data_IF_384029968585
#
_entry.id   IF_384029968585
#
_cell.length_a   1.000
_cell.length_b   1.000
_cell.length_c   1.000
_cell.angle_alpha   90.00
_cell.angle_beta   90.00
_cell.angle_gamma   90.00
#
_symmetry.space_group_name_H-M   'P 1'
#
loop_
_entity.id
_entity.type
_entity.pdbx_description
1 polymer ?
#
# COMPACT_ATOMS: atom_id res chain seq x y z
N UNK A 1 -20.94 10.26 46.46
CA UNK A 1 -21.89 11.11 46.04
C UNK A 1 -22.37 10.54 44.44
N UNK A 2 -23.51 9.94 44.26
CA UNK A 2 -24.01 9.60 43.04
C UNK A 2 -24.14 10.71 42.12
N UNK A 3 -24.28 11.03 41.08
CA UNK A 3 -24.80 11.00 39.84
C UNK A 3 -24.25 10.71 38.73
N UNK A 4 -24.36 9.93 37.66
CA UNK A 4 -25.32 9.40 36.59
C UNK A 4 -25.79 10.45 35.45
N UNK A 5 -25.58 9.54 34.56
CA UNK A 5 -25.38 10.03 32.96
C UNK A 5 -25.00 9.40 31.93
N UNK A 6 -24.99 8.11 31.64
CA UNK A 6 -25.30 7.57 30.38
C UNK A 6 -25.51 8.07 29.26
N UNK A 7 -25.49 9.18 28.87
CA UNK A 7 -25.48 9.22 27.20
C UNK A 7 -24.57 9.91 26.16
N UNK A 8 -24.56 9.84 24.75
CA UNK A 8 -24.00 10.89 23.89
C UNK A 8 -22.66 10.39 23.02
N UNK A 9 -21.86 10.53 22.83
CA UNK A 9 -22.10 9.74 21.22
C UNK A 9 -20.98 9.29 20.32
N UNK A 10 -21.33 7.70 20.30
CA UNK A 10 -20.73 7.63 19.06
C UNK A 10 -20.98 7.81 17.54
N UNK A 11 -20.24 8.66 17.62
CA UNK A 11 -21.20 9.36 15.88
C UNK A 11 -19.57 10.62 15.73
N UNK A 12 -18.40 11.04 15.69
CA UNK A 12 -17.54 11.61 15.54
C UNK A 12 -16.32 11.72 15.28
N UNK A 13 -15.46 10.46 15.28
CA UNK A 13 -13.97 10.57 15.12
C UNK A 13 -13.40 9.98 14.37
N UNK A 14 -14.78 9.48 13.23
CA UNK A 14 -14.14 8.44 12.35
C UNK A 14 -14.07 9.62 11.04
N UNK A 15 -14.59 10.71 10.74
CA UNK A 15 -14.84 11.79 9.83
C UNK A 15 -13.40 12.38 9.77
N UNK A 16 -12.97 13.10 10.40
CA UNK A 16 -11.48 14.19 10.54
C UNK A 16 -10.30 13.53 9.96
N UNK A 17 -10.39 11.92 10.37
CA UNK A 17 -9.26 11.14 9.64
C UNK A 17 -9.19 11.21 9.01
N UNK A 18 -10.12 11.25 7.86
CA UNK A 18 -10.39 10.89 5.89
C UNK A 18 -9.80 11.97 5.46
N UNK A 19 -10.59 13.09 6.29
CA UNK A 19 -9.91 14.31 5.55
C UNK A 19 -8.86 15.03 5.35
N UNK A 20 -8.16 14.99 6.39
CA UNK A 20 -6.80 15.45 6.05
C UNK A 20 -5.60 14.87 5.55
N UNK A 21 -5.66 13.57 5.82
CA UNK A 21 -4.61 12.34 4.71
C UNK A 21 -4.28 12.44 3.67
N UNK A 22 -5.70 13.49 2.70
CA UNK A 22 -6.10 13.38 1.39
C UNK A 22 -5.93 14.94 0.52
N UNK A 23 -5.83 15.72 1.11
CA UNK A 23 -5.70 16.91 0.14
C UNK A 23 -4.80 17.97 0.00
N UNK A 24 -3.92 17.76 1.23
CA UNK A 24 -2.64 18.78 1.04
C UNK A 24 -1.22 18.26 0.19
N UNK A 25 -1.09 17.11 0.50
CA UNK A 25 0.02 16.45 -0.29
C UNK A 25 0.12 16.42 -1.77
N UNK A 26 -1.26 16.42 -2.65
CA UNK A 26 -1.04 15.95 -3.95
C UNK A 26 -1.24 17.22 -4.82
N UNK A 27 -1.31 18.55 -3.68
CA UNK A 27 -1.94 19.83 -3.88
C UNK A 27 -0.57 20.72 -4.30
N UNK A 28 0.62 20.26 -3.61
CA UNK A 28 1.90 20.98 -3.27
C UNK A 28 1.77 21.55 -2.29
N UNK A 29 1.10 21.79 -0.82
CA UNK A 29 0.67 22.43 0.13
C UNK A 29 1.77 21.53 1.23
N UNK A 30 2.64 22.65 1.86
CA UNK A 30 3.23 21.88 2.81
C UNK A 30 2.60 21.85 4.09
N UNK A 31 2.38 20.73 4.95
CA UNK A 31 1.31 20.40 6.12
C UNK A 31 2.59 20.13 7.49
N UNK A 32 1.71 20.38 8.42
CA UNK A 32 2.40 20.94 9.88
C UNK A 32 1.35 20.28 10.92
N UNK A 33 1.54 19.45 11.66
CA UNK A 33 0.96 19.42 12.92
C UNK A 33 1.68 20.16 14.15
N UNK A 34 1.08 21.65 14.68
CA UNK A 34 1.08 22.56 15.49
C UNK A 34 0.88 22.01 17.14
N UNK A 35 1.47 21.03 18.05
CA UNK A 35 0.94 20.80 19.21
C UNK A 35 1.56 21.32 20.37
N UNK A 36 0.65 21.43 21.34
CA UNK A 36 1.11 21.68 23.27
C UNK A 36 0.78 20.08 23.93
N UNK A 37 1.75 19.65 23.27
CA UNK A 37 1.69 18.15 24.13
C UNK A 37 3.29 18.27 25.39
N UNK A 38 3.05 17.09 25.91
CA UNK A 38 3.91 16.28 27.01
C UNK A 38 5.05 15.18 27.05
N UNK A 39 5.67 14.73 27.31
CA UNK A 39 6.48 13.71 27.35
C UNK A 39 5.82 12.16 27.98
N UNK A 40 4.86 11.88 27.30
CA UNK A 40 3.85 10.54 28.10
C UNK A 40 4.96 9.22 28.24
N UNK A 41 5.05 9.36 29.43
CA UNK A 41 6.14 8.25 30.48
C UNK A 41 5.06 7.26 30.66
N UNK A 42 3.34 7.69 31.12
CA UNK A 42 2.62 6.31 31.60
C UNK A 42 2.76 5.14 31.06
N UNK A 43 2.27 4.22 31.68
CA UNK A 43 1.80 3.27 31.52
C UNK A 43 0.94 2.77 29.72
N UNK A 44 0.02 3.95 29.61
CA UNK A 44 -0.63 4.52 28.34
C UNK A 44 -0.38 4.75 27.02
N UNK A 45 1.27 4.90 27.61
CA UNK A 45 2.15 6.00 26.34
C UNK A 45 2.39 5.07 24.88
N UNK A 46 2.24 4.01 24.85
CA UNK A 46 2.00 3.27 23.64
C UNK A 46 0.06 3.94 22.55
N UNK A 47 -0.27 4.12 23.36
CA UNK A 47 -1.67 4.95 22.38
C UNK A 47 -1.21 6.38 21.67
N UNK A 48 -0.16 7.00 22.34
CA UNK A 48 -0.37 8.27 22.09
C UNK A 48 1.07 8.43 21.55
N UNK A 49 1.97 7.46 21.56
CA UNK A 49 3.04 6.92 20.33
C UNK A 49 2.14 6.44 19.56
N UNK A 50 1.22 5.58 19.42
CA UNK A 50 0.63 5.27 17.90
C UNK A 50 0.37 6.06 17.14
N UNK A 51 -0.60 7.07 17.89
CA UNK A 51 -1.22 8.01 17.41
C UNK A 51 -0.32 9.32 17.11
N UNK A 52 0.91 9.63 17.24
CA UNK A 52 1.70 10.33 16.74
C UNK A 52 2.41 9.82 15.75
N UNK A 53 2.56 8.32 15.71
CA UNK A 53 3.61 7.52 14.30
C UNK A 53 2.40 8.07 13.22
N UNK A 54 1.30 7.69 13.46
CA UNK A 54 0.53 7.49 12.56
C UNK A 54 0.31 9.29 11.74
N UNK A 55 0.48 9.97 12.65
CA UNK A 55 0.19 11.64 12.73
C UNK A 55 1.18 11.82 11.93
N UNK A 56 2.77 11.88 12.09
CA UNK A 56 3.73 11.51 11.20
C UNK A 56 3.73 11.16 9.81
N UNK A 57 2.86 10.38 9.25
CA UNK A 57 3.01 9.66 8.33
C UNK A 57 2.43 10.63 7.44
N UNK A 58 1.17 11.44 7.80
CA UNK A 58 0.72 12.08 6.87
C UNK A 58 0.90 13.75 6.56
N UNK A 59 1.77 13.83 7.37
CA UNK A 59 1.95 15.65 7.66
C UNK A 59 3.40 15.70 7.53
N UNK A 60 4.13 16.70 6.93
CA UNK A 60 5.55 17.16 6.34
C UNK A 60 6.33 16.89 8.04
N UNK A 61 6.01 17.99 8.70
CA UNK A 61 6.13 18.03 9.72
C UNK A 61 5.21 17.97 11.26
N UNK A 62 5.72 17.56 12.53
CA UNK A 62 5.03 17.58 13.30
C UNK A 62 6.20 18.30 14.76
N UNK A 63 5.83 19.04 14.81
CA UNK A 63 5.89 20.10 16.28
C UNK A 63 5.25 20.24 17.18
N UNK A 64 6.08 19.47 18.56
CA UNK A 64 5.77 19.02 19.58
C UNK A 64 6.41 19.98 20.62
N UNK A 65 6.02 20.35 21.46
CA UNK A 65 5.59 21.36 22.18
C UNK A 65 6.78 21.14 23.44
N UNK A 66 6.75 19.93 23.34
CA UNK A 66 7.57 19.17 24.66
C UNK A 66 9.05 18.91 24.44
N UNK A 67 8.99 19.31 22.91
CA UNK A 67 10.05 18.70 22.15
C UNK A 67 11.36 20.07 21.65
N UNK A 68 10.53 21.25 21.54
CA UNK A 68 10.59 22.36 21.42
C UNK A 68 10.92 23.13 22.56
N UNK A 69 10.36 23.01 23.94
CA UNK A 69 10.92 23.97 24.96
C UNK A 69 10.09 24.80 24.77
N UNK A 70 9.05 25.23 24.11
CA UNK A 70 8.32 26.17 23.45
C UNK A 70 6.63 25.85 23.57
N UNK A 71 6.07 26.55 24.04
CA UNK A 71 4.61 26.19 24.06
C UNK A 71 3.10 27.27 23.28
N UNK A 72 2.17 27.21 22.37
CA UNK A 72 1.72 28.44 22.73
C UNK A 72 0.87 28.61 23.45
N UNK A 73 0.52 30.18 23.76
CA UNK A 73 0.65 30.91 22.32
C UNK A 73 2.23 31.91 22.12
N UNK A 74 3.00 31.61 22.81
CA UNK A 74 4.54 31.80 22.87
C UNK A 74 4.55 32.14 21.41
N UNK A 75 5.22 33.57 20.73
CA UNK A 75 5.46 34.08 19.79
C UNK A 75 6.79 33.27 18.76
N UNK A 76 7.49 32.68 19.94
CA UNK A 76 8.79 31.84 19.18
C UNK A 76 8.29 30.56 18.86
N UNK A 77 7.34 29.98 19.13
CA UNK A 77 6.70 28.86 18.85
C UNK A 77 6.35 28.79 17.40
N UNK A 78 5.58 29.91 17.08
CA UNK A 78 5.16 29.94 15.37
C UNK A 78 6.62 30.87 14.81
N UNK A 79 7.25 31.40 15.06
CA UNK A 79 8.33 31.98 14.17
C UNK A 79 9.11 30.96 13.72
N UNK A 80 9.33 29.82 14.73
CA UNK A 80 10.31 28.00 14.93
C UNK A 80 9.33 27.29 13.88
N UNK A 81 8.10 27.13 14.17
CA UNK A 81 7.00 26.33 12.90
C UNK A 81 7.61 26.72 11.38
N UNK A 82 7.31 28.40 11.28
CA UNK A 82 7.56 28.97 9.77
C UNK A 82 8.92 28.53 9.40
N UNK A 83 10.12 28.49 10.07
CA UNK A 83 11.13 27.96 9.52
C UNK A 83 11.20 26.69 9.39
N UNK A 84 10.62 25.64 10.32
CA UNK A 84 10.65 24.39 9.90
C UNK A 84 9.19 24.09 8.50
N UNK A 85 8.73 24.36 8.53
CA UNK A 85 7.56 25.03 7.34
C UNK A 85 8.45 25.53 6.30
N UNK A 86 9.80 26.16 6.23
CA UNK A 86 10.28 26.85 5.20
C UNK A 86 9.35 28.16 4.76
N UNK A 87 7.85 28.79 5.25
CA UNK A 87 7.20 29.10 4.83
C UNK A 87 7.12 30.67 5.25
N UNK A 88 6.82 31.59 4.73
CA UNK A 88 6.23 33.41 4.97
C UNK A 88 4.90 32.87 5.74
N UNK A 89 4.63 34.14 6.71
CA UNK A 89 3.66 34.37 7.57
C UNK A 89 2.26 33.94 6.40
N UNK A 90 2.49 34.87 5.30
CA UNK A 90 1.03 34.97 4.60
C UNK A 90 0.98 33.96 3.62
N UNK A 91 1.85 33.10 3.32
CA UNK A 91 1.62 31.51 2.71
C UNK A 91 1.14 30.42 3.56
N UNK A 92 0.59 30.84 4.95
CA UNK A 92 0.28 29.89 5.94
C UNK A 92 -1.25 29.81 6.27
N UNK A 93 -2.17 29.13 6.24
CA UNK A 93 -2.97 29.03 6.84
C UNK A 93 -3.17 28.26 8.57
N UNK A 94 -3.36 28.35 9.75
CA UNK A 94 -3.11 28.06 10.88
C UNK A 94 -4.64 27.92 11.27
N UNK A 95 -5.05 26.59 11.24
CA UNK A 95 -5.94 26.15 12.31
C UNK A 95 -5.69 25.65 13.80
N UNK A 96 -6.61 25.84 14.57
CA UNK A 96 -6.67 25.81 16.39
C UNK A 96 -8.03 25.99 16.70
N UNK A 97 -8.11 25.53 17.61
CA UNK A 97 -9.84 25.37 18.69
C UNK A 97 -9.84 26.40 19.25
N UNK A 98 -8.51 26.49 19.75
CA UNK A 98 -8.25 27.62 20.60
C UNK A 98 -8.02 29.26 20.73
N UNK A 99 -9.05 29.98 20.20
CA UNK A 99 -8.70 31.32 19.85
C UNK A 99 -8.19 32.32 20.32
N UNK A 100 -6.84 31.88 21.18
CA UNK A 100 -6.15 32.49 22.02
C UNK A 100 -4.55 32.32 21.09
N UNK A 101 -4.87 31.30 20.66
CA UNK A 101 -3.28 30.45 20.06
C UNK A 101 -3.48 31.51 18.82
N UNK A 102 -4.79 31.72 18.30
CA UNK A 102 -4.74 32.22 16.81
C UNK A 102 -4.27 33.37 17.04
N UNK A 103 -4.10 34.33 18.21
CA UNK A 103 -3.49 35.83 17.73
C UNK A 103 -2.51 35.49 17.85
N UNK A 104 -0.94 35.09 18.28
CA UNK A 104 0.50 35.48 17.90
C UNK A 104 0.08 35.07 16.19
N UNK A 105 -0.43 34.32 15.38
CA UNK A 105 0.00 33.86 14.22
C UNK A 105 -0.96 34.99 13.00
N UNK A 106 -1.85 35.39 13.75
CA UNK A 106 -2.57 36.92 13.24
C UNK A 106 -1.67 38.19 13.23
N UNK A 107 -1.34 38.09 14.52
CA UNK A 107 -0.20 38.98 14.26
C UNK A 107 1.06 39.31 13.42
N UNK A 108 1.75 37.35 13.28
CA UNK A 108 2.71 37.75 12.28
C UNK A 108 1.94 38.00 10.47
N UNK A 109 1.05 37.79 10.21
CA UNK A 109 0.22 37.79 9.05
C UNK A 109 -0.24 36.41 8.63
N UNK A 110 -0.46 35.41 9.30
CA UNK A 110 -0.99 34.06 8.39
C UNK A 110 -2.59 34.51 8.66
N UNK A 111 -3.18 33.75 7.72
CA UNK A 111 -4.50 33.61 7.53
C UNK A 111 -4.66 32.46 8.98
N UNK A 112 -6.25 32.57 9.56
CA UNK A 112 -5.73 31.41 10.72
C UNK A 112 -7.63 31.26 11.00
N UNK A 113 -8.29 30.22 10.57
CA UNK A 113 -9.42 29.60 11.27
C UNK A 113 -9.69 28.91 12.58
N UNK A 114 -10.77 29.37 13.44
CA UNK A 114 -10.62 28.99 14.73
C UNK A 114 -12.06 27.64 14.64
N UNK A 115 -11.22 26.49 14.89
CA UNK A 115 -12.12 25.60 14.60
C UNK A 115 -13.17 24.48 15.84
N UNK A 116 -14.02 25.14 15.58
CA UNK A 116 -15.23 24.74 15.52
C UNK A 116 -16.22 23.52 15.58
N UNK A 117 -16.18 23.53 14.44
CA UNK A 117 -16.94 22.19 13.54
C UNK A 117 -16.60 21.93 12.01
N UNK A 118 -15.82 20.42 11.77
CA UNK A 118 -15.07 20.16 10.81
C UNK A 118 -16.07 21.01 9.49
N UNK A 119 -16.94 21.34 9.09
CA UNK A 119 -17.80 20.64 8.00
C UNK A 119 -17.36 22.72 7.59
N UNK A 120 -17.87 23.73 8.63
CA UNK A 120 -17.61 24.62 8.70
C UNK A 120 -16.02 25.17 8.57
N UNK A 121 -15.19 24.70 9.31
CA UNK A 121 -13.76 24.61 8.71
C UNK A 121 -13.42 24.29 7.53
N UNK A 122 -13.97 23.04 6.69
CA UNK A 122 -13.56 22.77 5.85
C UNK A 122 -13.79 24.09 4.51
N UNK A 123 -14.97 24.52 5.03
CA UNK A 123 -15.20 25.78 4.06
C UNK A 123 -14.71 26.74 3.94
N UNK A 124 -14.23 26.89 4.86
CA UNK A 124 -13.14 28.26 5.41
C UNK A 124 -12.06 28.12 4.62
N UNK A 125 -11.40 26.77 4.80
CA UNK A 125 -9.81 26.19 4.27
C UNK A 125 -10.24 25.93 2.75
N UNK A 126 -11.16 25.69 2.15
CA UNK A 126 -11.63 25.38 0.81
C UNK A 126 -11.59 27.28 0.13
N UNK A 127 -12.42 27.89 0.88
CA UNK A 127 -12.20 29.44 0.48
C UNK A 127 -10.53 30.20 0.57
N UNK A 128 -10.35 29.79 1.51
CA UNK A 128 -8.46 30.08 1.67
C UNK A 128 -7.84 29.94 1.14
N UNK A 129 -7.74 28.36 0.81
CA UNK A 129 -6.67 27.93 0.04
C UNK A 129 -7.27 27.58 -1.93
N UNK A 130 -8.36 28.41 -2.15
CA UNK A 130 -8.64 27.41 -3.53
C UNK A 130 -8.79 26.09 -4.10
N UNK A 131 -8.65 25.09 -2.61
CA UNK A 131 -8.51 23.95 -3.13
C UNK A 131 -10.24 23.29 -2.80
N UNK A 132 -10.28 22.38 -3.56
CA UNK A 132 -12.10 21.55 -3.44
C UNK A 132 -11.78 20.82 -2.35
N UNK A 133 -12.46 20.76 -1.04
CA UNK A 133 -12.10 20.09 -0.21
C UNK A 133 -13.40 18.78 0.43
N UNK A 134 -14.23 19.24 -0.04
CA UNK A 134 -15.84 19.07 -0.44
C UNK A 134 -16.00 18.20 -1.52
N UNK A 135 -15.58 17.00 -1.96
CA UNK A 135 -16.07 16.23 -2.54
C UNK A 135 -16.96 14.84 -1.98
N UNK A 136 -17.34 14.42 -2.91
CA UNK A 136 -18.75 13.65 -3.14
C UNK A 136 -18.39 12.08 -3.30
N UNK A 137 -16.73 12.01 -3.55
CA UNK A 137 -16.34 10.43 -3.77
C UNK A 137 -15.73 9.88 -2.94
N UNK A 138 -15.91 9.21 -2.44
CA UNK A 138 -14.76 8.01 -1.64
C UNK A 138 -13.66 7.85 -2.02
N UNK A 139 -12.39 8.40 -1.44
CA UNK A 139 -11.20 8.80 -1.95
C UNK A 139 -10.12 6.85 -1.58
N UNK A 140 -9.37 7.03 -2.98
CA UNK A 140 -8.15 5.65 -2.58
C UNK A 140 -7.73 6.02 -1.12
N UNK A 141 -7.45 4.52 -0.39
CA UNK A 141 -6.72 4.31 0.79
C UNK A 141 -4.89 4.82 0.30
N UNK A 142 -4.57 4.88 1.34
CA UNK A 142 -2.94 6.06 1.50
C UNK A 142 -2.44 4.73 0.89
N UNK A 143 -1.73 5.11 -0.29
CA UNK A 143 -0.53 4.17 -0.93
C UNK A 143 0.49 4.47 0.16
N UNK A 144 1.31 3.29 0.38
CA UNK A 144 2.77 3.42 0.75
C UNK A 144 3.70 4.06 -0.61
N UNK A 145 4.91 4.75 -0.42
CA UNK A 145 6.09 5.46 -1.15
C UNK A 145 6.76 4.11 -0.92
N UNK A 146 7.62 3.06 -2.11
CA UNK A 146 8.81 2.81 -1.92
C UNK A 146 9.35 3.11 -0.86
N UNK A 147 9.75 4.32 -0.62
CA UNK A 147 11.14 5.13 0.07
C UNK A 147 10.86 5.33 1.72
N UNK A 148 9.22 4.75 1.67
CA UNK A 148 8.70 5.08 3.24
C UNK A 148 8.74 3.82 4.34
N UNK A 149 8.80 2.78 3.09
CA UNK A 149 8.97 1.21 3.66
C UNK A 149 10.13 0.65 4.67
N UNK A 150 10.69 -0.22 5.50
CA UNK A 150 11.18 -1.02 5.47
C UNK A 150 11.59 -1.81 4.65
N UNK A 151 12.75 -2.06 3.54
CA UNK A 151 12.93 -3.10 3.23
C UNK A 151 14.23 -3.87 3.94
N UNK A 152 13.34 -5.43 3.65
CA UNK A 152 14.14 -6.28 4.48
C UNK A 152 14.58 -7.61 3.16
N UNK A 153 15.43 -8.40 3.44
CA UNK A 153 16.01 -9.13 2.78
C UNK A 153 16.70 -10.44 3.36
N UNK A 154 16.09 -11.66 3.06
CA UNK A 154 16.14 -12.75 4.01
C UNK A 154 16.89 -13.86 3.35
N UNK A 155 18.20 -14.19 3.17
CA UNK A 155 18.96 -15.62 2.49
C UNK A 155 18.52 -16.58 3.21
N UNK A 156 17.42 -17.33 2.36
CA UNK A 156 16.67 -18.57 2.49
C UNK A 156 17.01 -19.80 2.59
N UNK A 157 18.47 -19.63 1.60
CA UNK A 157 19.13 -20.87 1.31
C UNK A 157 20.40 -20.28 0.17
N UNK A 158 21.34 -21.52 0.23
CA UNK A 158 22.92 -20.75 -0.49
C UNK A 158 22.17 -19.97 -2.19
N UNK A 159 22.19 -18.95 -2.55
CA UNK A 159 22.29 -18.60 -3.31
C UNK A 159 20.59 -18.15 -3.53
N UNK A 160 19.90 -17.93 -2.63
CA UNK A 160 18.54 -17.49 -2.76
C UNK A 160 18.02 -16.84 -1.74
N UNK A 161 17.64 -15.16 -1.75
CA UNK A 161 17.49 -14.83 -1.17
C UNK A 161 15.66 -13.78 -1.08
N UNK A 162 15.02 -13.92 -0.59
CA UNK A 162 13.71 -13.09 -0.54
C UNK A 162 13.91 -11.78 -0.10
N UNK A 163 13.71 -10.88 -0.98
CA UNK A 163 13.06 -9.67 -0.53
C UNK A 163 12.30 -9.11 -0.38
N UNK A 164 11.26 -8.27 0.90
CA UNK A 164 9.98 -7.94 1.32
C UNK A 164 10.17 -6.53 1.47
N UNK A 165 8.64 -5.68 1.95
CA UNK A 165 8.70 -4.23 2.40
C UNK A 165 7.91 -4.74 3.95
N UNK A 166 8.09 -3.99 5.15
CA UNK A 166 7.73 -3.94 5.98
C UNK A 166 7.19 -2.60 6.92
N UNK A 167 6.13 -3.20 7.28
CA UNK A 167 5.54 -1.84 7.82
C UNK A 167 4.48 -2.26 9.08
N UNK A 168 4.63 -1.24 10.48
CA UNK A 168 3.96 -1.57 11.45
C UNK A 168 4.00 -2.79 12.64
N UNK A 169 3.10 -2.62 13.20
CA UNK A 169 3.92 -3.40 14.52
C UNK A 169 2.74 -4.43 15.20
N UNK A 170 2.76 -5.36 15.48
CA UNK A 170 1.68 -6.88 15.82
C UNK A 170 2.02 -7.92 15.71
N UNK A 171 0.79 -8.88 15.61
CA UNK A 171 0.71 -9.88 14.41
C UNK A 171 0.89 -10.01 13.39
N UNK A 172 1.94 -10.91 12.62
CA UNK A 172 2.67 -10.30 11.36
C UNK A 172 1.48 -11.38 10.23
N UNK A 173 1.44 -10.12 9.59
CA UNK A 173 0.67 -10.53 8.05
C UNK A 173 1.68 -10.62 6.69
N UNK A 174 1.34 -11.90 6.24
CA UNK A 174 2.71 -11.81 5.54
C UNK A 174 1.30 -11.75 3.84
N UNK A 175 2.27 -10.80 2.44
CA UNK A 175 1.17 -10.48 1.55
C UNK A 175 2.22 -10.91 0.80
N UNK A 176 1.50 -12.05 -0.37
CA UNK A 176 1.77 -12.47 -1.49
C UNK A 176 1.38 -12.44 -2.82
N UNK A 177 2.03 -11.44 -4.10
CA UNK A 177 1.51 -10.69 -5.12
C UNK A 177 1.17 -12.09 -5.96
N UNK A 178 0.57 -12.10 -7.22
CA UNK A 178 0.25 -12.70 -8.47
C UNK A 178 1.10 -12.44 -9.56
N UNK A 179 0.77 -12.74 -10.60
CA UNK A 179 1.45 -12.85 -11.95
C UNK A 179 0.85 -11.51 -12.47
N UNK A 180 1.48 -10.66 -13.36
CA UNK A 180 2.91 -10.36 -13.38
C UNK A 180 3.01 -9.05 -12.60
N UNK A 181 3.04 -9.17 -11.12
CA UNK A 181 3.12 -8.29 -9.88
C UNK A 181 4.37 -7.98 -9.16
N UNK A 182 4.80 -6.86 -8.33
CA UNK A 182 5.62 -6.81 -7.49
C UNK A 182 5.24 -6.54 -6.13
N UNK A 183 5.42 -6.52 -4.90
CA UNK A 183 5.31 -6.25 -3.20
C UNK A 183 4.57 -5.00 -3.66
N UNK A 184 4.48 -4.08 -4.70
CA UNK A 184 3.93 -2.59 -4.65
C UNK A 184 2.39 -2.66 -4.94
N UNK A 185 2.08 -3.68 -5.39
CA UNK A 185 0.73 -4.35 -5.61
C UNK A 185 -0.22 -4.37 -4.11
N UNK A 186 0.26 -4.11 -3.06
CA UNK A 186 0.16 -4.23 -1.77
C UNK A 186 -0.45 -2.29 -1.46
N UNK A 187 -0.01 -1.75 -1.84
CA UNK A 187 0.67 0.14 -1.35
C UNK A 187 -0.26 -0.01 -1.02
N UNK A 188 -1.68 -0.08 -1.07
CA UNK A 188 -2.69 0.28 -0.39
C UNK A 188 -3.48 -0.75 0.92
N UNK A 189 -2.47 -1.44 1.12
CA UNK A 189 -3.13 -1.95 2.06
C UNK A 189 -2.03 -2.32 3.37
N UNK A 190 -1.05 -2.36 2.66
CA UNK A 190 0.37 -1.99 3.68
C UNK A 190 -0.09 -0.92 5.05
N UNK A 191 -0.15 0.59 4.45
CA UNK A 191 -0.48 1.28 5.93
C UNK A 191 -2.06 0.90 6.06
N UNK A 192 -2.78 0.54 5.81
CA UNK A 192 -4.05 0.30 6.46
C UNK A 192 -3.81 -0.59 7.22
N UNK A 193 -3.22 -2.10 7.37
CA UNK A 193 -3.49 -3.01 8.29
C UNK A 193 -2.15 -2.90 9.16
N UNK A 194 -1.00 -1.87 8.43
CA UNK A 194 -0.63 -1.93 9.36
C UNK A 194 -1.38 -0.63 10.95
N UNK A 195 -2.46 0.63 10.41
CA UNK A 195 -2.82 1.12 11.18
C UNK A 195 -3.98 0.22 11.95
N UNK A 196 -4.14 -0.86 11.84
CA UNK A 196 -5.02 -1.78 11.69
C UNK A 196 -4.58 -2.43 12.79
N UNK A 197 -3.17 -2.53 13.51
CA UNK A 197 -2.04 -3.05 14.36
C UNK A 197 -1.54 -4.33 14.16
N UNK A 198 -0.96 -4.37 12.63
CA UNK A 198 -0.50 -5.60 12.19
C UNK A 198 0.58 -5.12 11.76
N UNK A 199 1.77 -6.21 11.65
CA UNK A 199 2.89 -6.27 11.23
C UNK A 199 2.98 -6.77 10.13
N UNK A 200 3.06 -5.77 9.14
CA UNK A 200 2.77 -6.31 7.00
C UNK A 200 4.16 -6.43 7.18
N UNK A 201 4.57 -8.02 6.36
CA UNK A 201 5.33 -8.47 5.51
C UNK A 201 4.93 -8.47 3.86
N UNK A 202 5.12 -7.47 3.28
CA UNK A 202 4.64 -7.92 1.94
C UNK A 202 5.79 -8.66 1.10
N UNK A 203 5.77 -9.76 0.93
CA UNK A 203 6.70 -10.03 0.18
C UNK A 203 6.69 -9.92 -1.58
N UNK A 204 7.76 -9.70 -1.84
CA UNK A 204 8.12 -9.68 -3.50
C UNK A 204 8.56 -11.26 -3.68
N UNK A 205 7.70 -11.60 -3.99
CA UNK A 205 7.83 -13.57 -4.28
C UNK A 205 8.98 -13.64 -5.21
N UNK A 206 9.30 -14.96 -5.06
CA UNK A 206 10.48 -15.60 -5.75
C UNK A 206 10.44 -15.73 -7.01
N UNK A 207 11.75 -14.90 -8.01
CA UNK A 207 11.34 -14.96 -9.17
C UNK A 207 11.10 -13.36 -9.64
N UNK A 208 10.82 -12.65 -8.63
CA UNK A 208 10.57 -11.05 -9.20
C UNK A 208 11.21 -10.06 -8.26
N UNK A 209 11.34 -9.40 -8.90
CA UNK A 209 12.30 -7.18 -8.53
C UNK A 209 13.27 -8.33 -7.89
N UNK A 210 13.52 -7.63 -6.19
CA UNK A 210 14.97 -7.69 -5.61
C UNK A 210 15.23 -9.24 -5.47
N UNK A 211 13.93 -10.15 -5.22
CA UNK A 211 13.98 -11.31 -4.72
C UNK A 211 14.35 -12.31 -5.74
N UNK A 212 15.60 -13.08 -5.62
CA UNK A 212 16.31 -14.14 -6.27
C UNK A 212 15.42 -14.71 -7.30
N UNK A 213 15.46 -14.88 -8.34
CA UNK A 213 14.90 -15.34 -9.61
C UNK A 213 16.17 -16.63 -10.08
N UNK A 214 16.18 -18.11 -9.93
CA UNK A 214 16.50 -19.29 -10.03
C UNK A 214 16.38 -19.18 -11.99
N UNK A 215 16.51 -19.89 -12.48
CA UNK A 215 16.83 -20.30 -13.50
C UNK A 215 15.65 -21.48 -14.18
N UNK A 216 16.05 -23.01 -13.13
CA UNK A 216 15.21 -23.56 -13.02
C UNK A 216 13.83 -23.81 -12.66
N UNK A 217 12.83 -24.36 -13.49
CA UNK A 217 11.74 -24.37 -13.85
C UNK A 217 11.06 -25.27 -12.06
N UNK A 218 11.65 -25.85 -11.72
CA UNK A 218 11.26 -26.69 -10.70
C UNK A 218 11.43 -26.04 -9.63
N UNK A 219 12.13 -25.29 -9.76
CA UNK A 219 12.15 -24.13 -8.40
C UNK A 219 10.76 -23.30 -8.25
N UNK A 220 10.02 -23.00 -9.13
CA UNK A 220 8.84 -22.47 -9.19
C UNK A 220 7.68 -23.71 -8.99
N UNK A 221 8.14 -24.62 -8.29
CA UNK A 221 7.02 -25.43 -7.76
C UNK A 221 6.31 -25.30 -6.57
N UNK A 222 4.78 -25.50 -6.69
CA UNK A 222 4.16 -25.04 -4.94
C UNK A 222 5.04 -25.52 -3.56
N UNK A 223 5.50 -26.94 -3.75
CA UNK A 223 6.17 -27.41 -3.10
C UNK A 223 7.40 -26.66 -2.90
N UNK A 224 8.06 -26.19 -3.80
CA UNK A 224 9.05 -25.33 -2.97
C UNK A 224 9.07 -23.95 -3.32
N UNK A 225 8.17 -23.17 -3.28
CA UNK A 225 7.94 -22.12 -3.12
C UNK A 225 7.36 -22.17 -1.15
N UNK A 226 6.24 -23.13 -1.11
CA UNK A 226 6.30 -23.27 0.46
C UNK A 226 7.26 -23.44 1.08
N UNK A 227 8.12 -24.33 1.33
CA UNK A 227 8.83 -24.37 1.50
C UNK A 227 9.98 -23.52 2.05
N UNK A 228 10.60 -22.63 0.68
CA UNK A 228 11.09 -21.09 0.79
C UNK A 228 10.51 -20.52 1.62
N UNK A 229 9.03 -20.41 2.16
CA UNK A 229 8.11 -19.50 2.66
C UNK A 229 7.96 -19.68 4.52
N UNK A 230 8.39 -21.46 4.45
CA UNK A 230 8.64 -22.06 5.75
C UNK A 230 10.09 -21.42 6.72
N UNK A 231 11.04 -21.71 5.37
CA UNK A 231 12.51 -20.95 5.95
C UNK A 231 12.80 -19.77 6.23
N UNK A 232 11.66 -19.02 5.26
CA UNK A 232 11.83 -17.14 5.64
C UNK A 232 11.51 -17.39 7.18
N UNK A 233 10.03 -18.03 7.38
CA UNK A 233 9.43 -17.75 8.74
C UNK A 233 10.29 -18.24 9.34
N UNK A 234 11.09 -19.40 9.65
CA UNK A 234 12.47 -19.31 10.55
C UNK A 234 13.13 -18.34 10.48
N UNK A 235 14.12 -18.10 9.60
CA UNK A 235 14.75 -16.93 9.60
C UNK A 235 14.76 -15.92 10.12
N UNK A 236 13.29 -15.68 10.36
CA UNK A 236 12.50 -14.45 10.84
C UNK A 236 12.00 -14.00 11.82
N UNK A 237 12.21 -15.80 12.77
CA UNK A 237 12.04 -16.10 13.75
C UNK A 237 10.40 -15.68 14.22
N UNK A 238 9.52 -16.02 13.41
CA UNK A 238 8.16 -16.12 13.26
C UNK A 238 7.13 -17.40 13.48
N UNK A 239 6.85 -17.82 14.57
CA UNK A 239 6.36 -19.05 14.20
C UNK A 239 5.45 -19.14 13.39
N UNK A 240 4.73 -18.23 13.38
CA UNK A 240 3.50 -18.48 12.93
C UNK A 240 2.88 -16.72 12.07
N UNK A 241 2.30 -16.87 10.93
CA UNK A 241 2.00 -15.43 10.17
C UNK A 241 0.86 -15.92 9.42
N UNK A 242 -0.52 -14.63 9.73
CA UNK A 242 -1.48 -14.70 8.48
C UNK A 242 -0.92 -14.29 7.17
N UNK A 243 -1.66 -15.27 6.74
CA UNK A 243 -0.91 -15.82 4.83
C UNK A 243 -2.43 -14.98 4.16
N UNK A 244 -1.80 -13.63 3.27
CA UNK A 244 -3.13 -12.76 2.55
C UNK A 244 -2.60 -13.02 0.78
N UNK A 245 -3.04 -13.93 -0.10
CA UNK A 245 -2.34 -13.89 -1.22
C UNK A 245 -3.58 -13.35 -2.05
N UNK A 246 -2.66 -12.76 -3.56
CA UNK A 246 -3.53 -12.52 -4.68
C UNK A 246 -3.26 -13.66 -5.82
N UNK A 247 -3.98 -14.36 -7.23
CA UNK A 247 -3.62 -14.70 -8.06
C UNK A 247 -2.72 -15.98 -7.60
N UNK A 248 -1.60 -15.86 -8.00
CA UNK A 248 -0.92 -16.93 -7.80
C UNK A 248 -0.28 -17.45 -6.26
N UNK A 249 0.06 -16.04 -5.70
CA UNK A 249 0.34 -15.46 -4.41
C UNK A 249 -0.83 -16.16 -3.18
N UNK A 250 -2.69 -16.20 -4.31
CA UNK A 250 -3.64 -16.99 -3.53
C UNK A 250 -3.42 -18.43 -3.59
N UNK A 251 -2.90 -19.39 -4.75
CA UNK A 251 -2.76 -20.52 -4.62
C UNK A 251 -1.37 -21.03 -3.66
N UNK A 252 -0.35 -20.00 -3.57
CA UNK A 252 0.59 -20.57 -2.66
C UNK A 252 0.04 -20.63 -0.89
N UNK A 253 -0.54 -19.59 -0.85
CA UNK A 253 -1.22 -19.70 0.78
C UNK A 253 -2.41 -20.52 0.63
N UNK A 254 -2.96 -21.33 -0.13
CA UNK A 254 -3.96 -21.99 0.07
C UNK A 254 -3.06 -24.04 0.23
N UNK A 255 -1.89 -23.91 -0.32
CA UNK A 255 -0.47 -24.56 -0.43
C UNK A 255 -0.01 -24.58 1.22
N UNK A 256 0.45 -23.13 1.72
CA UNK A 256 1.02 -23.10 2.76
C UNK A 256 -0.22 -23.83 4.13
N UNK A 257 -1.78 -23.53 3.76
CA UNK A 257 -2.79 -23.57 5.12
C UNK A 257 -2.41 -25.57 5.08
N UNK A 258 -2.48 -25.58 3.56
CA UNK A 258 -2.62 -27.08 3.79
C UNK A 258 -1.47 -28.20 4.32
N UNK A 259 -0.19 -27.67 3.28
CA UNK A 259 1.13 -28.47 4.46
C UNK A 259 1.98 -28.13 5.37
N UNK A 260 1.70 -26.56 5.78
CA UNK A 260 2.14 -25.97 7.01
C UNK A 260 1.21 -25.13 8.09
N UNK A 261 0.35 -25.95 8.34
CA UNK A 261 -1.04 -25.49 9.18
C UNK A 261 -0.37 -25.47 10.43
N UNK A 262 0.83 -25.57 11.24
CA UNK A 262 1.47 -25.09 12.32
C UNK A 262 2.37 -23.72 12.39
N UNK A 263 2.66 -23.67 10.81
CA UNK A 263 2.88 -22.03 10.41
C UNK A 263 1.77 -20.89 9.99
N UNK A 264 0.72 -21.21 9.79
CA UNK A 264 -0.24 -20.77 9.07
C UNK A 264 -1.51 -20.15 10.05
N UNK A 265 -1.47 -18.91 10.83
CA UNK A 265 -2.21 -18.66 11.80
C UNK A 265 -4.14 -18.27 11.43
N UNK A 266 -4.32 -17.37 9.83
CA UNK A 266 -4.79 -17.98 9.43
C UNK A 266 -5.07 -17.56 7.59
N UNK A 267 -5.30 -17.82 6.97
CA UNK A 267 -5.09 -17.83 5.08
C UNK A 267 -6.59 -16.65 4.52
N UNK A 268 -6.43 -16.13 3.73
CA UNK A 268 -7.16 -15.56 2.99
C UNK A 268 -6.45 -15.55 1.85
N UNK A 269 -7.44 -15.69 0.59
CA UNK A 269 -7.30 -15.51 -0.88
C UNK A 269 -7.89 -14.25 -1.35
N UNK A 270 -7.41 -13.44 -2.68
CA UNK A 270 -8.40 -13.00 -3.21
C UNK A 270 -8.11 -13.28 -4.63
N UNK A 271 -9.43 -13.09 -5.28
CA UNK A 271 -9.69 -13.89 -6.14
C UNK A 271 -9.35 -15.68 -6.45
N UNK A 272 -8.30 -15.97 -6.06
CA UNK A 272 -8.22 -17.73 -6.80
C UNK A 272 -8.81 -18.52 -5.58
N UNK A 273 -9.42 -19.70 -5.65
CA UNK A 273 -10.10 -20.01 -5.52
C UNK A 273 -9.62 -21.45 -4.60
N UNK A 274 -9.68 -21.80 -3.84
CA UNK A 274 -8.99 -23.60 -3.21
C UNK A 274 -10.07 -24.13 -4.17
N UNK A 275 -9.12 -25.01 -4.46
CA UNK A 275 -9.60 -26.52 -5.19
C UNK A 275 -8.46 -27.62 -5.35
N UNK A 276 -9.04 -28.85 -4.64
CA UNK A 276 -8.40 -29.58 -4.51
C UNK A 276 -8.54 -30.78 -5.62
N UNK A 277 -6.70 -31.16 -5.79
CA UNK A 277 -6.87 -32.21 -6.95
C UNK A 277 -7.43 -33.06 -7.12
N UNK A 278 -7.89 -33.91 -8.21
CA UNK A 278 -8.80 -34.79 -8.31
C UNK A 278 -8.07 -35.98 -8.68
N UNK A 279 -7.00 -36.88 -8.00
CA UNK A 279 -6.48 -38.07 -8.47
C UNK A 279 -7.29 -38.92 -9.95
N UNK A 280 -8.41 -38.62 -9.90
CA UNK A 280 -8.85 -39.59 -11.56
C UNK A 280 -9.01 -38.84 -12.59
N UNK A 281 -8.57 -37.20 -12.54
CA UNK A 281 -8.34 -36.64 -13.50
C UNK A 281 -7.26 -35.61 -14.09
N UNK A 282 -6.99 -36.11 -15.05
CA UNK A 282 -5.98 -35.24 -15.82
C UNK A 282 -5.83 -33.94 -16.17
N UNK A 283 -5.22 -33.17 -15.32
CA UNK A 283 -5.30 -31.61 -15.03
C UNK A 283 -5.44 -31.44 -16.27
N UNK A 284 -4.22 -31.39 -17.05
CA UNK A 284 -3.74 -30.86 -18.26
C UNK A 284 -5.03 -30.75 -18.95
N UNK A 285 -5.73 -32.03 -19.23
CA UNK A 285 -6.70 -32.43 -20.07
C UNK A 285 -7.95 -31.51 -20.01
N UNK A 286 -8.20 -31.45 -18.62
CA UNK A 286 -8.76 -30.37 -17.96
C UNK A 286 -9.01 -28.65 -18.00
N UNK A 287 -8.09 -28.48 -17.89
CA UNK A 287 -7.39 -26.80 -18.32
C UNK A 287 -7.32 -26.73 -19.54
N UNK A 288 -7.33 -27.19 -20.90
CA UNK A 288 -6.66 -27.52 -22.04
C UNK A 288 -8.87 -27.23 -22.31
N UNK A 289 -9.33 -27.44 -21.61
CA UNK A 289 -11.18 -27.33 -21.51
C UNK A 289 -11.91 -26.31 -21.46
N UNK A 290 -10.92 -25.75 -20.56
CA UNK A 290 -11.39 -24.21 -20.67
C UNK A 290 -10.81 -23.19 -21.00
N UNK A 291 -11.21 -22.29 -22.04
CA UNK A 291 -11.35 -21.17 -22.79
C UNK A 291 -10.60 -20.22 -21.85
N UNK A 292 -10.51 -19.91 -21.17
CA UNK A 292 -9.69 -18.62 -20.35
C UNK A 292 -8.69 -19.37 -19.74
N UNK A 293 -7.80 -20.40 -19.51
CA UNK A 293 -6.58 -20.84 -19.41
C UNK A 293 -5.67 -21.11 -20.82
N UNK A 294 -6.61 -21.11 -21.73
CA UNK A 294 -5.84 -20.66 -22.98
C UNK A 294 -4.13 -20.03 -23.17
N UNK A 295 -4.05 -19.21 -22.24
CA UNK A 295 -2.97 -18.19 -21.73
C UNK A 295 -2.07 -18.90 -20.84
N UNK A 296 -2.32 -19.36 -20.07
CA UNK A 296 -1.74 -20.38 -19.28
C UNK A 296 -0.76 -21.41 -20.20
N UNK A 297 -1.30 -22.41 -21.33
CA UNK A 297 -0.54 -22.73 -22.30
C UNK A 297 0.29 -22.43 -23.17
N UNK A 298 0.07 -20.61 -23.76
CA UNK A 298 1.23 -20.34 -23.97
C UNK A 298 2.27 -19.94 -23.25
N UNK A 299 2.23 -19.65 -21.80
CA UNK A 299 3.68 -19.57 -21.05
C UNK A 299 4.32 -20.98 -20.92
N UNK A 300 4.65 -21.90 -21.36
CA UNK A 300 4.73 -23.71 -21.51
C UNK A 300 5.91 -23.11 -21.94
N UNK A 301 6.07 -22.52 -22.95
CA UNK A 301 7.65 -22.96 -23.94
C UNK A 301 8.39 -21.86 -23.58
N UNK A 302 9.39 -22.37 -22.77
CA UNK A 302 10.66 -21.47 -22.17
C UNK A 302 10.90 -20.40 -23.22
N UNK A 303 10.92 -19.01 -23.00
CA UNK A 303 11.37 -17.97 -23.97
C UNK A 303 10.58 -17.84 -24.85
N UNK A 304 9.27 -17.96 -24.84
CA UNK A 304 8.39 -17.47 -26.05
C UNK A 304 7.43 -16.35 -24.95
N UNK A 305 7.21 -16.76 -24.40
CA UNK A 305 6.12 -15.37 -23.64
C UNK A 305 6.95 -14.56 -22.85
N UNK A 306 8.24 -14.57 -22.51
CA UNK A 306 9.21 -13.76 -22.07
C UNK A 306 9.85 -13.20 -23.08
N UNK A 307 9.40 -13.11 -24.31
CA UNK A 307 10.79 -12.33 -25.38
C UNK A 307 9.45 -11.28 -25.92
N UNK A 308 8.21 -12.11 -25.97
CA UNK A 308 6.89 -11.40 -26.10
C UNK A 308 6.82 -10.32 -24.70
N UNK A 309 6.47 -10.39 -23.33
CA UNK A 309 6.51 -9.39 -22.77
C UNK A 309 7.31 -8.57 -21.81
N UNK A 310 9.13 -9.15 -22.35
CA UNK A 310 10.32 -8.91 -22.02
C UNK A 310 10.82 -7.57 -23.05
N UNK A 311 9.82 -7.61 -24.78
CA UNK A 311 9.86 -6.60 -26.12
C UNK A 311 9.91 -4.86 -24.90
N UNK A 312 8.64 -5.19 -24.55
CA UNK A 312 8.51 -3.74 -23.84
C UNK A 312 7.43 -3.74 -22.80
N UNK A 313 8.08 -4.11 -21.83
CA UNK A 313 7.59 -3.83 -19.95
C UNK A 313 6.83 -3.06 -20.12
N UNK A 314 7.28 -1.98 -20.36
CA UNK A 314 6.41 -0.93 -20.20
C UNK A 314 4.81 -0.31 -20.73
N UNK A 315 4.80 -1.05 -21.82
CA UNK A 315 3.35 -1.76 -22.52
C UNK A 315 2.36 -3.00 -22.08
N UNK A 316 3.61 -4.02 -21.83
CA UNK A 316 3.41 -5.25 -21.06
C UNK A 316 2.57 -4.96 -19.76
N UNK A 317 2.87 -3.92 -18.55
CA UNK A 317 2.14 -3.72 -17.42
C UNK A 317 1.20 -2.74 -17.61
N UNK A 318 0.86 -1.86 -18.91
CA UNK A 318 -0.18 -1.44 -19.08
C UNK A 318 -1.54 -1.62 -19.23
N UNK A 319 -1.05 -2.79 -20.64
CA UNK A 319 -1.75 -3.44 -20.66
C UNK A 319 -2.57 -4.75 -19.85
N UNK A 320 -1.42 -4.96 -18.98
CA UNK A 320 -2.60 -6.23 -17.71
C UNK A 320 -2.70 -5.41 -15.88
N UNK A 321 -2.00 -4.59 -15.95
CA UNK A 321 -2.44 -3.72 -14.78
C UNK A 321 -3.45 -3.13 -14.99
N UNK A 322 -4.46 -2.83 -14.77
CA UNK A 322 -5.72 -2.33 -14.96
C UNK A 322 -6.90 -2.12 -13.77
N UNK A 323 -8.15 -1.33 -13.40
CA UNK A 323 -9.30 -1.26 -12.71
C UNK A 323 -10.03 -1.93 -13.57
N UNK A 324 -11.12 -1.93 -13.29
CA UNK A 324 -12.17 -2.34 -13.39
C UNK A 324 -13.37 -1.48 -14.37
N UNK A 325 -12.95 0.11 -13.60
CA UNK A 325 -13.68 1.01 -13.93
C UNK A 325 -13.03 1.37 -15.79
N UNK A 326 -14.60 1.93 -15.97
CA UNK A 326 -14.94 2.27 -17.55
C UNK A 326 -13.22 3.26 -18.69
N UNK A 327 -12.90 4.48 -17.48
CA UNK A 327 -12.01 4.82 -17.65
C UNK A 327 -10.48 4.04 -18.45
N UNK A 328 -10.31 2.76 -17.46
CA UNK A 328 -9.29 1.85 -17.83
C UNK A 328 -9.26 0.41 -19.17
N UNK A 329 -10.60 0.91 -19.54
CA UNK A 329 -11.05 -0.44 -19.87
C UNK A 329 -10.23 0.34 -21.71
N UNK A 330 -9.59 -0.53 -22.48
CA UNK A 330 -9.24 -0.64 -23.48
C UNK A 330 -9.68 -1.61 -24.24
N UNK A 331 -10.81 -0.96 -24.87
CA UNK A 331 -12.49 -1.61 -26.02
C UNK A 331 -11.72 -1.93 -27.04
N UNK A 332 -10.81 -2.02 -27.73
CA UNK A 332 -10.19 -2.89 -28.21
C UNK A 332 -9.28 -3.53 -28.26
N UNK A 333 -8.96 -4.13 -26.94
CA UNK A 333 -8.21 -5.27 -26.83
C UNK A 333 -8.87 -6.63 -26.50
N UNK A 334 -8.17 -7.43 -27.29
CA UNK A 334 -9.16 -8.50 -27.07
C UNK A 334 -9.05 -9.47 -25.64
N UNK A 335 -10.20 -10.26 -25.03
CA UNK A 335 -10.20 -10.59 -23.82
C UNK A 335 -8.62 -11.58 -23.79
N UNK A 336 -8.25 -12.81 -23.01
CA UNK A 336 -7.38 -13.32 -22.69
C UNK A 336 -7.91 -14.91 -22.89
N UNK A 337 -8.64 -14.82 -24.16
CA UNK A 337 -9.03 -16.40 -25.26
C UNK A 337 -8.03 -16.17 -26.12
N UNK A 338 -8.27 -17.90 -26.69
CA UNK A 338 -7.37 -18.05 -28.17
C UNK A 338 -6.41 -17.22 -28.17
N UNK A 339 -5.40 -16.95 -26.88
CA UNK A 339 -3.95 -16.38 -26.90
C UNK A 339 -3.03 -17.74 -28.10
N UNK A 340 -3.24 -18.89 -27.71
CA UNK A 340 -2.61 -19.57 -29.12
C UNK A 340 -2.80 -19.79 -30.23
N UNK A 341 -3.76 -19.29 -30.84
CA UNK A 341 -4.47 -18.99 -32.50
C UNK A 341 -4.04 -17.73 -32.54
N UNK A 342 -4.19 -16.86 -31.63
CA UNK A 342 -3.49 -15.29 -31.90
C UNK A 342 -2.07 -14.94 -31.69
N UNK A 343 -1.39 -15.91 -31.33
CA UNK A 343 0.35 -15.79 -31.51
C UNK A 343 0.58 -14.83 -30.38
N UNK A 344 0.10 -15.07 -29.16
CA UNK A 344 1.00 -13.85 -28.00
C UNK A 344 0.19 -13.11 -27.58
N UNK A 345 -0.31 -13.00 -26.09
CA UNK A 345 -0.49 -12.54 -24.97
C UNK A 345 -1.03 -10.99 -25.27
N UNK A 346 -0.49 -10.41 -26.10
CA UNK A 346 -0.41 -8.98 -26.33
C UNK A 346 -0.96 -8.68 -27.62
N UNK A 347 -0.95 -9.69 -28.67
CA UNK A 347 -1.47 -9.56 -30.04
C UNK A 347 -2.89 -9.22 -30.01
N UNK A 348 -3.04 -8.10 -30.82
CA UNK A 348 -3.98 -7.21 -30.98
C UNK A 348 -4.43 -6.25 -29.84
N UNK A 349 -3.55 -5.81 -28.62
CA UNK A 349 -3.66 -4.93 -28.05
C UNK A 349 -3.16 -3.85 -28.12
N UNK A 350 -3.29 -2.64 -28.17
CA UNK A 350 -2.66 -0.97 -28.78
C UNK A 350 -1.16 -1.23 -28.56
N UNK A 351 -0.22 -0.67 -29.31
CA UNK A 351 1.01 -1.03 -28.92
C UNK A 351 1.23 0.14 -27.69
N UNK A 352 0.96 1.24 -28.00
CA UNK A 352 0.84 2.10 -26.33
C UNK A 352 -0.31 2.30 -25.90
N UNK A 353 -0.36 1.52 -24.83
CA UNK A 353 -1.84 1.58 -24.08
C UNK A 353 -1.36 2.70 -22.90
N UNK A 354 -2.68 3.51 -22.71
CA UNK A 354 -2.32 4.59 -21.70
C UNK A 354 -2.17 4.05 -20.34
N UNK A 355 -1.34 4.88 -19.71
CA UNK A 355 -1.59 4.54 -18.13
C UNK A 355 -2.88 4.23 -17.35
N UNK A 356 -2.78 3.56 -16.25
CA UNK A 356 -4.18 3.30 -15.56
C UNK A 356 -4.24 3.68 -14.16
N UNK A 357 -5.75 4.05 -13.90
CA UNK A 357 -6.09 4.89 -12.82
C UNK A 357 -5.31 4.11 -11.23
N UNK A 358 -5.07 2.89 -11.84
CA UNK A 358 -4.26 2.38 -10.56
C UNK A 358 -2.88 2.06 -10.92
N UNK A 359 -1.84 2.63 -12.04
CA UNK A 359 -0.40 2.23 -12.57
C UNK A 359 -0.40 3.48 -13.21
N UNK A 360 0.39 3.94 -13.22
CA UNK A 360 0.73 5.46 -13.29
C UNK A 360 1.90 6.15 -12.89
N UNK A 361 2.52 6.86 -13.57
CA UNK A 361 3.66 8.06 -13.07
C UNK A 361 5.02 6.80 -12.52
N UNK A 362 5.45 7.22 -11.15
CA UNK A 362 6.35 6.94 -10.67
C UNK A 362 5.86 5.77 -10.17
N UNK A 363 4.43 4.79 -9.69
CA UNK A 363 4.19 3.07 -9.59
C UNK A 363 4.82 2.88 -10.95
N UNK A 364 3.79 2.82 -12.22
CA UNK A 364 4.49 2.38 -12.94
C UNK A 364 6.20 2.36 -13.61
N UNK A 365 6.62 3.45 -13.24
CA UNK A 365 8.24 3.55 -13.51
C UNK A 365 9.04 2.50 -12.33
N UNK A 366 8.30 2.30 -11.31
CA UNK A 366 9.04 1.02 -10.29
C UNK A 366 8.89 -0.45 -10.83
N UNK A 367 7.52 -0.43 -10.85
CA UNK A 367 6.90 -1.96 -11.82
C UNK A 367 8.32 -2.24 -13.00
N UNK A 368 8.26 -1.01 -14.13
CA UNK A 368 9.21 -1.74 -15.55
C UNK A 368 10.82 -1.78 -14.85
N UNK A 369 11.30 -0.98 -13.93
CA UNK A 369 12.50 -1.33 -13.24
C UNK A 369 12.66 -2.76 -12.48
N UNK A 370 11.86 -3.14 -11.66
CA UNK A 370 11.49 -4.54 -11.45
C UNK A 370 11.88 -5.11 -12.24
N UNK A 371 10.72 -5.65 -13.40
CA UNK A 371 10.37 -6.45 -14.97
C UNK A 371 11.98 -6.42 -15.40
N UNK A 372 12.39 -5.03 -15.73
CA UNK A 372 13.58 -5.39 -16.29
C UNK A 372 14.89 -5.68 -15.25
N UNK A 373 14.77 -6.18 -14.20
CA UNK A 373 16.09 -6.77 -13.55
C UNK A 373 15.74 -8.38 -13.57
N UNK A 374 14.42 -8.49 -13.19
CA UNK A 374 13.79 -10.19 -13.35
C UNK A 374 13.48 -10.37 -13.89
N UNK A 375 13.04 -10.07 -15.17
CA UNK A 375 12.51 -10.68 -16.05
C UNK A 375 10.87 -10.98 -15.91
N UNK A 376 10.44 -11.93 -17.06
CA UNK A 376 8.55 -12.07 -16.99
C UNK A 376 8.48 -13.95 -16.30
N UNK A 377 10.10 -14.27 -16.48
CA UNK A 377 9.92 -16.01 -15.85
C UNK A 377 9.80 -16.26 -14.67
#
# INVERSE_FOLDING_TARGET
MKLGGEKEGKKGEKGGKKVFDQFCLPLGFKTGIFTNNWVDDSSGRLFTATLLGALRRHFDVVIESCRAGLHKPDPRLYAHALEVLQAKPQDVILLDDIGENLKPARELGMATILVRDTQTVLKELQELSGVQLLHEDEPLPTACDPADVSHGYVPIRPGVQLHFVEMGQGPPICLCHGFPEVWLSWRYQIPALADAGFRVIALEMKGYGESTAPLDIEEYSQEQICKDLAIFLDKMGIPQAVFIGHDWGGVVVWHMALFYPERVRAVASLNTPYRPADPSVDIVEKMKSIPTFDYQFYFQEPGVAEAELEKDVGRTLKALIRSTRKEDRLPSAPRFLGIQERGGLLVGFPENPPESLILHGPELQYYVQRFQKSGFR
#
